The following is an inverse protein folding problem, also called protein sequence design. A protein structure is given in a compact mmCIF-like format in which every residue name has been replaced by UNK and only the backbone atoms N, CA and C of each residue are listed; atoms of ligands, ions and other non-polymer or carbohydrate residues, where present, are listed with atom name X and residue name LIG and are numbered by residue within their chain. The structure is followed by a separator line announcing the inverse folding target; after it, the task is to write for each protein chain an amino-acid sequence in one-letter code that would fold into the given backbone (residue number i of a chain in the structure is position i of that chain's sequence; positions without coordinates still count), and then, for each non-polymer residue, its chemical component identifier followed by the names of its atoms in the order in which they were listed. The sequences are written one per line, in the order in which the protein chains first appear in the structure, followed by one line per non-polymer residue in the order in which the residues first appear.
data_IF_192725217071
#
_entry.id   IF_192725217071
#
_cell.length_a   1.000
_cell.length_b   1.000
_cell.length_c   1.000
_cell.angle_alpha   90.00
_cell.angle_beta   90.00
_cell.angle_gamma   90.00
#
_symmetry.space_group_name_H-M   'P 1'
#
loop_
_entity.id
_entity.type
_entity.pdbx_description
1 polymer ?
#
# COMPACT_ATOMS: atom_id res chain seq x y z
N UNK A 1 -24.72 -49.10 4.07
CA UNK A 1 -25.02 -49.04 2.40
C UNK A 1 -23.38 -48.96 2.00
N UNK A 2 -22.67 -49.78 1.53
CA UNK A 2 -21.26 -49.51 0.53
C UNK A 2 -21.91 -49.29 -0.60
N UNK A 3 -21.41 -48.15 -0.88
CA UNK A 3 -21.52 -47.87 -3.02
C UNK A 3 -20.25 -47.62 -3.60
N UNK A 4 -19.64 -48.34 -3.99
CA UNK A 4 -18.17 -47.84 -4.54
C UNK A 4 -18.00 -47.07 -5.27
N UNK A 5 -16.80 -46.03 -5.33
CA UNK A 5 -16.16 -45.75 -6.73
C UNK A 5 -16.00 -46.62 -7.77
N UNK A 6 -16.17 -46.30 -9.23
CA UNK A 6 -14.28 -45.89 -9.70
C UNK A 6 -14.88 -44.20 -10.91
N UNK A 7 -13.68 -43.91 -10.57
CA UNK A 7 -12.76 -43.65 -11.46
C UNK A 7 -12.18 -43.00 -13.04
N UNK A 8 -11.16 -42.12 -13.00
CA UNK A 8 -10.57 -41.29 -13.66
C UNK A 8 -10.92 -40.90 -14.72
N UNK A 9 -10.93 -39.35 -14.64
CA UNK A 9 -10.30 -39.11 -15.87
C UNK A 9 -9.96 -36.92 -16.07
N UNK A 10 -8.85 -36.31 -15.74
CA UNK A 10 -8.48 -35.19 -16.36
C UNK A 10 -8.65 -34.17 -15.64
N UNK A 11 -7.43 -33.43 -15.56
CA UNK A 11 -7.08 -32.66 -14.86
C UNK A 11 -6.94 -31.59 -15.99
N UNK A 12 -7.27 -30.73 -16.36
CA UNK A 12 -6.73 -29.81 -17.15
C UNK A 12 -6.54 -27.96 -16.35
N UNK A 13 -5.64 -27.90 -15.67
CA UNK A 13 -5.26 -26.93 -15.31
C UNK A 13 -4.65 -25.68 -16.38
N UNK A 14 -5.42 -24.52 -16.70
CA UNK A 14 -5.10 -23.83 -17.26
C UNK A 14 -4.05 -22.85 -17.21
N UNK A 15 -2.96 -23.37 -16.98
CA UNK A 15 -1.85 -22.01 -17.12
C UNK A 15 -1.26 -21.03 -17.99
N UNK A 16 -1.71 -19.51 -18.07
CA UNK A 16 -1.16 -19.15 -19.01
C UNK A 16 0.28 -18.86 -18.82
N UNK A 17 0.70 -19.37 -19.91
CA UNK A 17 2.17 -18.92 -20.13
C UNK A 17 2.59 -17.84 -20.29
N UNK A 18 3.32 -16.87 -20.11
CA UNK A 18 3.74 -15.85 -20.11
C UNK A 18 4.82 -16.14 -21.43
N UNK A 19 5.28 -15.09 -22.70
CA UNK A 19 5.79 -15.56 -23.54
C UNK A 19 7.68 -15.27 -23.27
N UNK A 20 8.04 -16.02 -24.05
CA UNK A 20 9.69 -15.47 -23.79
C UNK A 20 10.34 -13.67 -23.89
N UNK A 21 11.13 -13.77 -22.91
CA UNK A 21 11.74 -12.71 -23.16
C UNK A 21 12.91 -12.30 -24.36
N UNK A 22 12.47 -11.26 -25.33
CA UNK A 22 13.08 -11.13 -26.52
C UNK A 22 13.92 -10.18 -26.06
N UNK A 23 15.09 -10.40 -25.15
CA UNK A 23 16.35 -8.95 -25.73
C UNK A 23 18.16 -9.57 -25.26
N UNK A 24 18.62 -11.15 -25.72
CA UNK A 24 19.22 -11.20 -25.54
C UNK A 24 20.23 -10.88 -26.85
N UNK A 25 20.02 -10.32 -27.57
CA UNK A 25 20.86 -9.86 -29.17
C UNK A 25 22.24 -10.09 -28.90
N UNK A 26 22.86 -11.14 -29.20
CA UNK A 26 24.19 -11.72 -28.82
C UNK A 26 25.12 -10.94 -29.94
N UNK A 27 25.73 -9.61 -29.61
CA UNK A 27 26.56 -8.39 -29.90
C UNK A 27 27.94 -9.33 -30.11
N UNK A 28 28.04 -10.05 -31.15
CA UNK A 28 29.46 -10.74 -31.70
C UNK A 28 30.15 -9.71 -31.74
N UNK A 29 30.90 -9.52 -30.93
CA UNK A 29 32.39 -8.79 -30.97
C UNK A 29 33.28 -8.90 -32.43
N UNK A 30 33.65 -8.00 -33.04
CA UNK A 30 34.17 -7.69 -33.92
C UNK A 30 35.99 -6.93 -33.63
N UNK A 31 36.51 -7.49 -33.25
CA UNK A 31 37.89 -7.06 -32.99
C UNK A 31 38.58 -6.71 -34.29
N UNK A 32 38.48 -4.90 -34.50
CA UNK A 32 39.09 -3.83 -35.18
C UNK A 32 40.61 -3.74 -35.07
N UNK A 33 41.59 -4.46 -35.88
CA UNK A 33 42.87 -3.95 -35.45
C UNK A 33 43.09 -2.57 -35.13
N UNK A 34 45.07 -2.77 -34.68
CA UNK A 34 45.08 -1.61 -34.59
C UNK A 34 45.22 -0.99 -35.49
N UNK A 35 44.97 0.72 -35.95
CA UNK A 35 45.56 1.56 -36.95
C UNK A 35 46.41 2.65 -35.96
N UNK A 36 47.55 2.53 -36.27
CA UNK A 36 48.66 3.56 -36.36
C UNK A 36 48.56 4.60 -37.21
N UNK A 37 48.02 5.88 -36.61
CA UNK A 37 48.72 7.18 -36.77
C UNK A 37 48.43 8.25 -35.89
N UNK A 38 49.46 8.87 -34.93
CA UNK A 38 49.09 10.15 -34.17
C UNK A 38 48.27 11.06 -34.99
N UNK A 39 47.60 12.06 -34.65
CA UNK A 39 47.87 13.45 -34.46
C UNK A 39 47.42 14.24 -33.27
N UNK A 40 48.64 14.98 -32.64
CA UNK A 40 48.86 15.58 -31.39
C UNK A 40 47.38 17.18 -31.32
N UNK A 41 47.06 16.60 -30.18
CA UNK A 41 46.06 17.91 -30.25
C UNK A 41 45.83 18.23 -28.89
N UNK A 42 47.02 19.39 -28.16
CA UNK A 42 47.01 20.40 -27.40
C UNK A 42 45.95 20.47 -26.20
N UNK A 43 46.53 19.79 -25.02
CA UNK A 43 45.74 19.81 -23.89
C UNK A 43 45.66 21.45 -23.77
N UNK A 44 44.26 21.70 -23.83
CA UNK A 44 44.05 23.52 -23.00
C UNK A 44 43.75 23.36 -21.75
N UNK A 45 44.36 23.46 -20.71
CA UNK A 45 44.02 23.48 -19.22
C UNK A 45 42.76 24.65 -19.45
N UNK A 46 41.59 24.10 -19.26
CA UNK A 46 40.33 25.01 -18.95
C UNK A 46 40.77 25.95 -17.40
N UNK A 47 40.44 27.09 -16.98
CA UNK A 47 41.01 27.50 -15.64
C UNK A 47 39.53 26.37 -14.46
N UNK A 48 40.08 26.56 -13.56
CA UNK A 48 39.24 26.13 -12.45
C UNK A 48 37.95 26.95 -12.39
N UNK A 49 36.94 26.50 -13.02
CA UNK A 49 35.81 27.18 -12.85
C UNK A 49 35.25 26.90 -11.49
N UNK A 50 35.55 28.06 -10.79
CA UNK A 50 35.45 28.47 -9.46
C UNK A 50 33.86 29.02 -9.69
N UNK A 51 33.04 28.06 -9.92
CA UNK A 51 31.42 28.15 -9.88
C UNK A 51 30.78 27.28 -8.53
N UNK A 52 31.33 27.36 -7.12
CA UNK A 52 30.39 26.72 -6.03
C UNK A 52 28.70 26.59 -6.50
N UNK A 53 28.37 25.12 -7.48
CA UNK A 53 27.17 24.80 -7.26
C UNK A 53 26.89 24.66 -5.71
N UNK A 54 25.44 25.33 -5.92
CA UNK A 54 25.06 24.70 -4.11
C UNK A 54 24.73 23.25 -3.85
N UNK A 55 25.42 22.65 -3.31
CA UNK A 55 24.76 21.87 -2.62
C UNK A 55 23.36 21.75 -2.09
N UNK A 56 22.72 21.63 -2.31
CA UNK A 56 21.46 21.57 -2.59
C UNK A 56 21.03 20.56 -2.43
N UNK A 57 21.66 19.43 -1.06
CA UNK A 57 20.93 18.54 -0.56
C UNK A 57 19.56 18.68 0.17
N UNK A 58 18.62 18.05 -1.33
CA UNK A 58 17.14 18.49 -0.74
C UNK A 58 17.74 17.29 0.16
N UNK A 59 16.75 17.78 1.45
CA UNK A 59 16.72 17.00 2.95
C UNK A 59 15.31 16.53 2.57
N UNK A 60 15.57 15.45 2.15
CA UNK A 60 13.94 14.22 1.63
C UNK A 60 13.96 14.09 3.19
N UNK A 61 12.71 14.94 3.36
CA UNK A 61 12.12 14.63 4.34
C UNK A 61 11.62 13.21 4.72
N UNK A 62 12.32 12.54 5.79
CA UNK A 62 11.60 10.45 5.64
C UNK A 62 10.64 10.87 6.19
N UNK A 63 9.29 11.10 5.73
CA UNK A 63 7.78 10.59 5.91
C UNK A 63 7.63 9.21 7.06
N UNK A 64 8.24 8.32 6.93
CA UNK A 64 8.10 7.28 7.36
C UNK A 64 8.80 6.97 8.68
N UNK A 65 10.01 7.66 8.95
CA UNK A 65 10.50 8.15 10.72
C UNK A 65 9.33 8.99 11.37
N UNK A 66 8.10 9.18 11.29
CA UNK A 66 7.36 9.89 12.11
C UNK A 66 7.57 8.97 13.39
N UNK A 67 7.57 9.96 14.62
CA UNK A 67 7.04 9.26 15.63
C UNK A 67 5.46 8.58 16.23
N UNK A 68 5.25 7.56 16.70
CA UNK A 68 3.86 6.68 16.73
C UNK A 68 3.05 7.54 17.45
N UNK A 69 3.28 8.26 18.22
CA UNK A 69 2.02 9.69 18.28
C UNK A 69 1.84 10.44 17.45
N UNK A 70 2.63 11.04 16.10
CA UNK A 70 2.24 12.13 15.12
C UNK A 70 1.54 11.35 14.29
N UNK A 71 1.66 9.97 14.40
CA UNK A 71 1.03 9.06 13.39
C UNK A 71 -0.37 8.81 13.43
N UNK A 72 -0.11 8.62 14.98
CA UNK A 72 -2.01 8.52 15.69
C UNK A 72 -2.90 9.97 15.32
N UNK A 73 -2.11 10.57 15.02
CA UNK A 73 -2.86 11.99 14.87
C UNK A 73 -3.09 12.18 13.86
N UNK A 74 -2.42 11.80 12.67
CA UNK A 74 -2.67 11.67 11.35
C UNK A 74 -3.65 10.40 10.99
N UNK A 75 -3.74 9.48 11.53
CA UNK A 75 -4.72 8.63 11.88
C UNK A 75 -6.08 8.62 11.81
N UNK A 76 -5.94 9.74 12.93
CA UNK A 76 -7.32 10.17 13.72
C UNK A 76 -7.95 11.58 12.91
N UNK A 77 -6.88 12.30 11.87
CA UNK A 77 -7.52 13.70 11.08
C UNK A 77 -8.24 12.41 9.71
N UNK A 78 -7.84 11.44 9.45
CA UNK A 78 -8.18 10.81 7.94
C UNK A 78 -9.01 10.15 8.41
N UNK A 79 -9.63 9.26 9.70
CA UNK A 79 -11.04 9.07 10.11
C UNK A 79 -11.03 7.74 9.37
N UNK A 80 -12.08 6.94 9.93
CA UNK A 80 -12.15 5.28 9.92
C UNK A 80 -12.18 5.16 8.48
N UNK A 81 -13.02 5.75 7.28
CA UNK A 81 -13.25 4.97 6.16
C UNK A 81 -11.65 5.43 5.48
N UNK A 82 -11.04 6.57 5.56
CA UNK A 82 -9.53 6.55 4.87
C UNK A 82 -9.18 5.44 5.15
N UNK A 83 -8.95 5.06 6.80
CA UNK A 83 -7.69 4.39 7.18
C UNK A 83 -8.12 3.01 6.66
N UNK A 84 -9.72 2.44 6.57
CA UNK A 84 -9.81 1.23 6.12
C UNK A 84 -9.46 1.18 5.03
N UNK A 85 -10.00 2.07 3.53
CA UNK A 85 -9.47 1.97 2.40
C UNK A 85 -8.10 2.54 1.42
N UNK A 86 -7.75 3.25 2.66
CA UNK A 86 -6.79 3.84 1.70
C UNK A 86 -4.98 3.93 2.62
N UNK A 87 -5.10 4.47 3.84
CA UNK A 87 -4.09 4.69 4.63
C UNK A 87 -3.33 3.18 5.11
N UNK A 88 -3.91 2.00 5.10
CA UNK A 88 -3.22 0.82 5.77
C UNK A 88 -2.66 0.15 4.66
N UNK A 89 -3.25 0.90 2.78
CA UNK A 89 -2.35 0.53 1.78
C UNK A 89 -1.44 0.53 1.79
N UNK A 90 -0.74 2.22 2.37
CA UNK A 90 0.50 2.81 1.57
C UNK A 90 1.74 2.07 1.92
N UNK A 91 1.97 1.51 3.38
CA UNK A 91 3.16 0.98 3.35
C UNK A 91 3.19 -0.12 4.52
N UNK A 92 3.63 -0.90 4.94
CA UNK A 92 3.71 -2.03 6.19
C UNK A 92 3.63 -1.54 7.53
N UNK A 93 4.07 0.14 7.56
CA UNK A 93 4.23 0.73 8.90
C UNK A 93 2.64 1.03 9.00
N UNK A 94 2.27 2.05 8.37
CA UNK A 94 0.81 1.95 8.19
C UNK A 94 -0.24 1.33 8.41
N UNK A 95 0.35 0.55 7.43
CA UNK A 95 -0.78 -1.14 7.49
C UNK A 95 -0.95 -1.74 9.04
N UNK A 96 0.84 -1.62 9.97
CA UNK A 96 0.74 -1.86 11.22
C UNK A 96 -0.41 -1.30 12.41
N UNK A 97 0.13 0.21 12.20
CA UNK A 97 -0.78 1.08 12.62
C UNK A 97 -2.06 1.20 12.81
N UNK A 98 -2.58 1.36 11.48
CA UNK A 98 -4.00 0.96 11.14
C UNK A 98 -5.19 -0.10 12.01
N UNK A 99 -3.93 -1.43 12.51
CA UNK A 99 -4.74 -2.53 13.51
C UNK A 99 -5.01 -1.78 14.69
N UNK A 100 -4.09 -0.77 15.14
CA UNK A 100 -3.84 -0.56 16.72
C UNK A 100 -5.15 -0.13 17.31
N UNK A 101 -5.77 -0.41 18.49
CA UNK A 101 -6.79 -0.95 19.21
C UNK A 101 -7.24 0.84 19.64
N UNK A 102 -6.42 1.80 19.58
CA UNK A 102 -6.42 2.85 20.27
C UNK A 102 -6.95 3.91 19.95
N UNK A 103 -6.91 3.52 17.57
CA UNK A 103 -7.14 4.57 16.82
C UNK A 103 -8.54 4.01 16.87
N UNK A 104 -9.45 3.14 17.48
CA UNK A 104 -10.78 2.37 16.84
C UNK A 104 -11.48 3.12 18.42
N UNK A 105 -11.34 3.49 19.08
CA UNK A 105 -12.07 3.81 20.38
C UNK A 105 -13.01 4.52 20.18
N UNK A 106 -12.95 5.43 19.25
CA UNK A 106 -13.73 6.76 18.64
C UNK A 106 -13.82 6.56 17.35
N UNK A 107 -14.92 5.76 16.84
CA UNK A 107 -15.24 5.68 15.37
C UNK A 107 -16.42 6.49 14.67
N UNK A 108 -16.29 7.52 13.65
CA UNK A 108 -16.87 8.42 12.98
C UNK A 108 -16.80 8.03 11.49
N UNK A 109 -18.10 7.24 11.05
CA UNK A 109 -18.04 6.81 9.56
C UNK A 109 -19.22 7.68 8.85
N UNK A 110 -19.22 8.86 9.24
CA UNK A 110 -20.63 9.51 8.92
C UNK A 110 -19.90 10.37 7.26
N UNK A 111 -19.09 10.70 7.54
CA UNK A 111 -17.86 11.17 6.44
C UNK A 111 -17.59 10.65 5.11
N UNK A 112 -19.24 9.89 4.39
CA UNK A 112 -18.73 9.40 3.23
C UNK A 112 -18.11 10.34 2.43
N UNK A 113 -17.33 9.47 1.56
CA UNK A 113 -16.96 9.99 0.18
C UNK A 113 -17.87 9.91 -0.87
N UNK A 114 -19.01 10.89 -1.02
CA UNK A 114 -19.75 11.47 -1.96
C UNK A 114 -20.22 10.58 -3.17
N UNK A 115 -19.21 9.62 -3.52
CA UNK A 115 -19.39 9.08 -4.72
C UNK A 115 -18.59 7.06 -4.83
N UNK A 116 -17.88 6.96 -3.81
CA UNK A 116 -17.35 5.77 -3.66
C UNK A 116 -17.94 4.84 -2.86
N UNK A 117 -18.47 5.00 -1.40
CA UNK A 117 -19.11 4.47 -0.82
C UNK A 117 -20.78 4.18 -0.29
N UNK A 118 -20.94 4.80 -2.14
CA UNK A 118 -22.80 3.98 -2.13
C UNK A 118 -23.48 3.26 -1.35
N UNK A 119 -22.69 2.07 -1.51
CA UNK A 119 -23.03 0.84 -1.28
C UNK A 119 -22.80 0.74 0.27
N UNK A 120 -24.00 0.44 1.10
CA UNK A 120 -24.30 0.28 2.15
C UNK A 120 -23.56 -1.14 2.68
N UNK A 121 -23.86 -1.83 2.08
CA UNK A 121 -22.97 -3.54 2.48
C UNK A 121 -21.57 -3.44 2.78
N UNK A 122 -20.65 -2.41 1.73
CA UNK A 122 -18.95 -2.38 1.97
C UNK A 122 -19.18 -1.46 3.05
N UNK A 123 -19.71 -0.41 3.67
CA UNK A 123 -19.66 0.45 4.20
C UNK A 123 -20.19 -0.57 6.47
N UNK A 124 -21.21 -1.30 6.26
CA UNK A 124 -21.19 -2.27 7.18
C UNK A 124 -19.82 -3.29 7.50
N UNK A 125 -19.64 -3.40 5.93
CA UNK A 125 -17.87 -4.32 6.52
C UNK A 125 -17.10 -3.68 6.62
N UNK A 126 -17.17 -2.42 6.83
CA UNK A 126 -16.11 -1.28 7.20
C UNK A 126 -16.70 -1.20 8.94
N UNK A 127 -17.51 -1.21 9.08
CA UNK A 127 -18.08 -0.99 10.13
C UNK A 127 -17.56 -2.22 11.25
N UNK A 128 -17.96 -3.71 10.78
CA UNK A 128 -17.59 -4.59 11.14
C UNK A 128 -15.93 -4.77 11.89
N UNK A 129 -15.24 -4.25 10.57
CA UNK A 129 -13.63 -4.67 10.79
C UNK A 129 -13.36 -3.27 12.14
N UNK A 130 -13.82 -2.06 12.09
CA UNK A 130 -13.66 -1.09 12.92
C UNK A 130 -13.79 -1.34 14.19
N UNK A 131 -14.91 -2.55 14.58
CA UNK A 131 -15.66 -2.31 15.49
C UNK A 131 -14.27 -4.33 15.96
N UNK A 132 -13.85 -4.50 15.50
CA UNK A 132 -13.55 -5.16 15.16
C UNK A 132 -11.84 -5.49 15.99
N UNK A 133 -11.49 -4.69 14.96
CA UNK A 133 -9.93 -3.75 15.11
C UNK A 133 -10.03 -2.89 16.62
N UNK A 134 -10.91 -2.20 17.59
CA UNK A 134 -11.44 -1.60 18.28
C UNK A 134 -10.69 -2.70 20.06
N UNK A 135 -11.00 -4.00 19.51
CA UNK A 135 -10.76 -5.31 20.74
C UNK A 135 -11.15 -4.97 22.13
N UNK A 136 -12.50 -4.50 21.64
CA UNK A 136 -13.73 -4.21 23.11
C UNK A 136 -13.02 -2.61 23.61
N UNK A 137 -12.37 -2.42 22.90
CA UNK A 137 -12.21 -1.08 23.93
C UNK A 137 -13.00 0.58 22.99
N UNK A 138 -13.99 -0.06 22.17
CA UNK A 138 -14.72 1.22 21.77
C UNK A 138 -15.10 1.48 22.56
N UNK A 139 -15.74 3.39 22.31
CA UNK A 139 -15.92 4.06 23.73
C UNK A 139 -17.05 4.67 22.68
N UNK A 140 -16.66 5.50 21.29
CA UNK A 140 -18.04 5.93 20.49
C UNK A 140 -17.70 5.62 19.31
N UNK A 141 -19.49 5.63 18.66
CA UNK A 141 -19.44 4.39 17.42
C UNK A 141 -20.62 5.78 16.63
N UNK A 142 -20.02 6.30 15.61
CA UNK A 142 -21.14 7.54 14.42
C UNK A 142 -21.13 6.87 13.56
N UNK A 143 -22.38 6.88 12.64
CA UNK A 143 -22.85 6.58 11.44
C UNK A 143 -23.85 6.77 11.03
N UNK A 144 -24.16 7.50 9.36
CA UNK A 144 -25.27 7.56 8.78
C UNK A 144 -25.86 6.89 8.05
N UNK A 145 -26.99 6.77 7.92
CA UNK A 145 -28.21 5.70 6.91
C UNK A 145 -27.91 4.55 6.31
N UNK A 146 -27.01 3.78 7.44
CA UNK A 146 -26.45 2.44 7.09
C UNK A 146 -26.24 2.05 8.93
N UNK A 147 -26.55 2.33 9.73
CA UNK A 147 -27.14 1.90 11.13
C UNK A 147 -28.07 1.15 11.79
N UNK A 148 -27.86 -0.17 11.03
CA UNK A 148 -28.97 -1.67 10.97
C UNK A 148 -29.05 -1.67 12.98
N UNK A 149 -30.03 -2.77 13.27
CA UNK A 149 -30.03 -3.32 14.27
C UNK A 149 -29.05 -4.53 14.66
N UNK A 150 -28.68 -5.27 13.43
CA UNK A 150 -28.26 -6.28 13.18
C UNK A 150 -26.50 -5.77 13.74
N UNK A 151 -26.33 -4.41 13.17
CA UNK A 151 -24.60 -3.82 13.36
C UNK A 151 -24.68 -3.12 15.08
N UNK A 152 -25.56 -3.19 15.70
CA UNK A 152 -25.71 -2.53 16.99
C UNK A 152 -25.87 -3.66 17.52
N UNK A 153 -26.36 -4.97 17.45
CA UNK A 153 -26.37 -6.27 18.21
C UNK A 153 -24.91 -6.48 18.19
N UNK A 154 -24.17 -6.70 16.97
CA UNK A 154 -22.67 -6.84 16.62
C UNK A 154 -21.49 -6.05 17.66
N UNK A 155 -22.05 -4.99 17.47
CA UNK A 155 -21.27 -3.89 18.73
C UNK A 155 -21.31 -4.40 20.06
N UNK A 156 -22.48 -5.02 20.52
CA UNK A 156 -22.39 -5.39 22.32
C UNK A 156 -22.20 -6.32 22.47
N UNK A 157 -22.18 -6.89 21.52
CA UNK A 157 -21.47 -8.27 22.14
C UNK A 157 -19.64 -8.41 22.35
N UNK A 158 -19.56 -7.72 21.19
CA UNK A 158 -17.94 -7.46 20.84
C UNK A 158 -17.53 -6.28 22.37
N UNK A 159 -18.01 -5.86 22.98
CA UNK A 159 -17.85 -4.73 23.96
C UNK A 159 -18.60 -5.67 25.00
N UNK A 160 -17.02 -6.09 25.93
CA UNK A 160 -17.47 -6.99 27.12
C UNK A 160 -16.64 -6.04 27.70
#
# INVERSE_FOLDING_TARGET
MNCLSPDSSKEQRNSLELPPDSSEEQRNCLELPPDSSEEQGICLELPPDSSEEPDSTEEVRNWLELPPDVMCLIFEKLGAIEILYSAQSVCSTWRKLSKEPQLWRSVDMRKRRDSLFGDEYIMEKMARESVDRSCGQLVEFSVEHFGTDELLQYMADRTT
#
